data_IF_554229024543
#
_entry.id   IF_554229024543
#
_cell.length_a   1.000
_cell.length_b   1.000
_cell.length_c   1.000
_cell.angle_alpha   90.00
_cell.angle_beta   90.00
_cell.angle_gamma   90.00
#
_symmetry.space_group_name_H-M   'P 1'
#
loop_
_entity.id
_entity.type
_entity.pdbx_description
1 polymer ?
#
# COMPACT_ATOMS: atom_id res chain seq x y z
N UNK A 1 -1.55 4.84 -0.11
CA UNK A 1 -0.08 4.37 0.13
C UNK A 1 0.74 5.95 -0.08
N UNK A 2 1.67 5.46 0.65
CA UNK A 2 2.65 7.23 1.03
C UNK A 2 3.34 6.86 0.04
N UNK A 3 3.69 8.28 -0.97
CA UNK A 3 4.79 7.98 -1.67
C UNK A 3 6.03 7.76 -1.24
N UNK A 4 6.22 8.70 0.13
CA UNK A 4 7.60 8.14 1.12
C UNK A 4 8.13 6.43 0.93
N UNK A 5 7.07 5.84 1.14
CA UNK A 5 6.80 4.32 1.13
C UNK A 5 7.26 3.49 -0.29
N UNK A 6 7.44 4.39 -1.23
CA UNK A 6 7.78 3.81 -2.22
C UNK A 6 9.28 4.20 -2.59
N UNK A 7 9.85 5.13 -2.02
CA UNK A 7 11.17 5.59 -1.93
C UNK A 7 12.22 4.54 -1.20
N UNK A 8 11.24 3.63 -0.66
CA UNK A 8 11.66 2.93 0.11
C UNK A 8 11.74 1.52 -0.37
N UNK A 9 10.64 1.09 -1.04
CA UNK A 9 10.57 -0.10 -1.54
C UNK A 9 11.18 -0.13 -2.81
N UNK A 10 11.40 1.07 -3.55
CA UNK A 10 11.86 0.88 -5.15
C UNK A 10 13.24 0.51 -4.97
N UNK A 11 13.91 0.87 -4.10
CA UNK A 11 15.59 0.47 -4.30
C UNK A 11 15.69 -1.24 -3.38
N UNK A 12 14.56 -1.53 -2.61
CA UNK A 12 14.89 -2.89 -2.05
C UNK A 12 14.39 -3.66 -3.64
N UNK A 13 13.74 -3.23 -4.20
CA UNK A 13 12.95 -4.34 -5.89
C UNK A 13 14.14 -4.10 -6.53
N UNK A 14 14.80 -2.79 -6.49
CA UNK A 14 16.26 -3.23 -7.70
C UNK A 14 17.09 -3.55 -6.75
N UNK A 15 17.67 -3.79 -5.51
CA UNK A 15 18.20 -4.65 -4.60
C UNK A 15 18.09 -6.01 -5.02
N UNK A 16 17.05 -6.57 -5.36
CA UNK A 16 16.06 -7.67 -5.25
C UNK A 16 16.83 -8.51 -6.89
N UNK A 17 16.19 -7.41 -7.65
CA UNK A 17 16.50 -7.89 -9.27
C UNK A 17 17.61 -8.27 -8.93
N UNK A 18 18.88 -7.27 -8.55
CA UNK A 18 20.15 -7.66 -8.68
C UNK A 18 20.62 -8.76 -7.83
N UNK A 19 20.34 -9.15 -6.73
CA UNK A 19 20.68 -10.42 -6.03
C UNK A 19 19.72 -11.71 -7.03
N UNK A 20 18.68 -11.63 -7.45
CA UNK A 20 18.33 -12.87 -8.59
C UNK A 20 18.93 -12.98 -9.57
N UNK A 21 19.62 -11.69 -10.41
CA UNK A 21 20.14 -11.75 -11.91
C UNK A 21 21.71 -12.27 -10.90
N UNK A 22 22.24 -12.45 -10.14
CA UNK A 22 23.82 -12.74 -9.69
C UNK A 22 23.38 -14.20 -9.06
N UNK A 23 22.85 -14.65 -9.24
CA UNK A 23 22.27 -16.22 -8.78
C UNK A 23 21.66 -16.29 -6.97
N UNK A 24 21.75 -15.08 -6.76
CA UNK A 24 21.24 -15.38 -5.46
C UNK A 24 19.34 -15.32 -5.09
N UNK A 25 18.87 -16.27 -5.81
CA UNK A 25 17.44 -15.75 -6.08
C UNK A 25 16.51 -16.12 -5.13
N UNK A 26 16.67 -16.87 -4.51
CA UNK A 26 16.38 -17.42 -3.05
C UNK A 26 16.39 -15.58 -1.65
N UNK A 27 17.86 -15.22 -1.98
CA UNK A 27 17.61 -14.01 -1.27
C UNK A 27 16.81 -12.87 -1.75
N UNK A 28 17.12 -12.98 -2.86
CA UNK A 28 16.19 -11.90 -3.80
C UNK A 28 14.38 -11.56 -3.50
N UNK A 29 14.21 -13.34 -3.73
CA UNK A 29 12.79 -13.46 -3.25
C UNK A 29 12.47 -13.31 -1.97
N UNK A 30 13.76 -13.69 -1.00
CA UNK A 30 13.22 -13.06 0.93
C UNK A 30 13.16 -11.27 0.35
N UNK A 31 13.85 -10.59 -0.07
CA UNK A 31 13.68 -8.96 -0.20
C UNK A 31 12.65 -8.68 -0.54
N UNK A 32 12.02 -9.42 -1.43
CA UNK A 32 10.86 -9.19 -2.50
C UNK A 32 9.68 -9.36 -1.30
N UNK A 33 9.75 -10.70 -0.77
CA UNK A 33 8.62 -10.62 0.21
C UNK A 33 8.14 -9.53 1.48
N UNK A 34 9.76 -8.78 2.05
CA UNK A 34 10.10 -8.57 2.87
C UNK A 34 9.43 -6.86 2.61
N UNK A 35 10.16 -6.27 1.07
CA UNK A 35 9.18 -5.51 0.35
C UNK A 35 7.52 -5.26 0.43
N UNK A 36 7.19 -6.21 -0.09
CA UNK A 36 5.54 -6.50 -0.18
C UNK A 36 5.13 -6.20 1.70
N UNK A 37 5.78 -7.00 2.24
CA UNK A 37 5.00 -6.46 3.60
C UNK A 37 5.08 -5.33 4.07
N UNK A 38 6.33 -4.35 4.06
CA UNK A 38 6.19 -2.68 4.38
C UNK A 38 5.45 -2.41 3.15
N UNK A 39 5.03 -2.59 2.24
CA UNK A 39 3.61 -1.85 1.48
C UNK A 39 2.10 -1.90 1.71
N UNK A 40 2.40 -3.51 2.75
CA UNK A 40 1.26 -3.78 2.67
C UNK A 40 1.34 -3.38 4.34
N UNK A 41 2.31 -2.63 5.00
CA UNK A 41 1.76 -2.27 6.60
C UNK A 41 1.52 -0.66 6.11
N UNK A 42 2.34 -0.22 5.14
CA UNK A 42 1.68 1.33 4.77
C UNK A 42 0.22 1.18 4.33
N UNK A 43 -0.26 1.06 3.82
CA UNK A 43 -1.12 0.78 2.85
C UNK A 43 -2.29 0.66 4.18
N UNK A 44 -2.05 -0.14 5.27
CA UNK A 44 -2.96 -0.50 6.40
C UNK A 44 -3.18 1.48 6.70
N UNK A 45 -1.78 1.38 7.56
CA UNK A 45 -1.56 2.25 8.04
C UNK A 45 -1.86 3.84 7.48
N UNK A 46 -2.16 3.93 6.52
CA UNK A 46 -2.13 5.55 5.63
C UNK A 46 -3.40 5.41 4.98
N UNK A 47 -4.36 4.48 5.86
CA UNK A 47 -5.65 4.57 4.99
C UNK A 47 -6.57 5.79 5.50
N UNK A 48 -7.11 6.45 4.98
CA UNK A 48 -8.09 7.46 5.03
C UNK A 48 -9.21 7.33 6.07
N UNK A 49 -9.45 7.49 7.29
CA UNK A 49 -10.86 7.62 8.10
C UNK A 49 -12.03 8.00 7.04
N UNK A 50 -13.30 7.46 7.55
CA UNK A 50 -14.15 8.12 7.43
C UNK A 50 -14.86 9.95 7.17
N UNK A 51 -13.70 9.76 8.58
CA UNK A 51 -14.42 11.45 9.01
C UNK A 51 -13.07 12.67 9.17
N UNK A 52 -11.81 12.03 7.79
CA UNK A 52 -11.30 12.68 7.62
C UNK A 52 -11.61 13.55 6.36
N UNK A 53 -12.36 13.10 5.40
CA UNK A 53 -13.09 14.04 4.24
C UNK A 53 -13.65 15.03 4.84
N UNK A 54 -13.25 16.31 4.60
CA UNK A 54 -14.19 17.69 4.28
C UNK A 54 -15.18 17.60 4.21
N UNK A 55 -16.38 17.80 4.53
CA UNK A 55 -17.90 18.05 3.95
C UNK A 55 -17.68 18.94 2.98
N UNK A 56 -16.94 19.15 2.67
CA UNK A 56 -17.27 20.57 1.06
C UNK A 56 -17.58 20.10 0.09
N UNK A 57 -17.51 18.91 -0.04
CA UNK A 57 -17.99 17.97 -2.18
C UNK A 57 -18.97 17.52 -1.98
N UNK A 58 -20.11 17.66 -1.10
CA UNK A 58 -21.38 16.95 -1.13
C UNK A 58 -22.54 17.05 -2.05
N UNK A 59 -22.49 18.21 -2.87
CA UNK A 59 -23.26 18.68 -4.11
C UNK A 59 -23.53 16.74 -5.33
N UNK A 60 -22.16 16.71 -5.23
CA UNK A 60 -22.51 15.91 -6.96
C UNK A 60 -22.03 14.82 -6.55
N UNK A 61 -21.95 13.57 -5.48
CA UNK A 61 -21.48 12.05 -5.65
C UNK A 61 -22.91 11.74 -5.20
N UNK A 62 -23.12 10.66 -6.08
CA UNK A 62 -24.45 9.74 -6.35
C UNK A 62 -24.06 8.54 -6.01
N UNK A 63 -23.89 7.89 -4.54
CA UNK A 63 -23.29 7.09 -4.15
C UNK A 63 -23.37 5.70 -4.18
N UNK A 64 -21.70 4.84 -4.94
CA UNK A 64 -22.35 3.46 -5.00
C UNK A 64 -22.31 2.77 -3.84
N UNK A 65 -23.55 2.34 -4.00
CA UNK A 65 -24.39 1.53 -2.95
C UNK A 65 -23.45 0.52 -1.90
N UNK A 66 -23.22 0.34 -0.84
CA UNK A 66 -22.29 -0.06 -0.34
C UNK A 66 -22.51 -0.81 0.77
N UNK A 67 -22.84 -1.87 1.14
CA UNK A 67 -23.79 -2.98 1.43
C UNK A 67 -23.37 -2.87 3.03
N UNK A 68 -24.41 -3.23 3.97
CA UNK A 68 -24.11 -3.63 5.36
C UNK A 68 -23.89 -2.83 6.51
N UNK A 69 -24.66 -1.42 6.41
CA UNK A 69 -24.69 -1.08 8.13
C UNK A 69 -24.71 -2.04 8.61
N UNK A 70 -24.00 -2.23 9.48
CA UNK A 70 -23.93 -3.02 10.99
C UNK A 70 -24.05 -1.56 12.17
N UNK A 71 -24.85 -1.62 12.81
CA UNK A 71 -24.91 -0.78 13.87
C UNK A 71 -24.71 -1.80 15.38
N UNK A 72 -24.29 -0.59 16.41
CA UNK A 72 -24.55 -0.99 17.51
C UNK A 72 -24.16 0.05 18.25
#
# INVERSE_FOLDING_TARGET
MDPFCLFMVLPLVLIAGVLVWGGLAWVGVLVIVVAGIVVLIDSWTNRPLPFDVPDDDYDDYEPPQSPGRRTY
#
